data_IF_314700637308
#
_entry.id   IF_314700637308
#
_cell.length_a   1.000
_cell.length_b   1.000
_cell.length_c   1.000
_cell.angle_alpha   90.00
_cell.angle_beta   90.00
_cell.angle_gamma   90.00
#
_symmetry.space_group_name_H-M   'P 1'
#
loop_
_entity.id
_entity.type
_entity.pdbx_description
1 polymer ?
#
# COMPACT_ATOMS: atom_id res chain seq x y z
N UNK A 1 -1.11 35.87 -7.49
CA UNK A 1 -0.86 34.43 -7.69
C UNK A 1 0.59 34.93 -8.02
N UNK A 2 1.89 34.62 -7.77
CA UNK A 2 3.18 35.01 -7.49
C UNK A 2 3.57 34.15 -8.62
N UNK A 3 4.08 34.39 -9.71
CA UNK A 3 4.72 33.31 -10.37
C UNK A 3 6.12 33.42 -9.85
N UNK A 4 6.46 32.03 -9.75
CA UNK A 4 7.85 31.61 -9.60
C UNK A 4 9.36 32.23 -10.42
N UNK A 5 10.40 33.20 -9.61
CA UNK A 5 11.24 33.52 -10.55
C UNK A 5 12.10 32.07 -11.04
N UNK A 6 12.77 32.51 -12.15
CA UNK A 6 12.65 31.50 -13.03
C UNK A 6 13.83 30.34 -12.66
N UNK A 7 15.09 31.57 -12.11
CA UNK A 7 15.93 30.58 -11.40
C UNK A 7 15.33 29.76 -10.18
N UNK A 8 14.38 30.39 -9.19
CA UNK A 8 14.04 28.81 -8.41
C UNK A 8 13.02 27.90 -8.90
N UNK A 9 12.50 28.22 -10.29
CA UNK A 9 11.46 27.46 -10.93
C UNK A 9 12.46 26.52 -11.69
N UNK A 10 13.89 26.51 -11.97
CA UNK A 10 14.59 25.44 -12.09
C UNK A 10 15.34 24.86 -11.49
N UNK A 11 15.72 25.11 -10.22
CA UNK A 11 16.42 24.17 -9.14
C UNK A 11 14.88 23.09 -8.74
N UNK A 12 13.19 23.79 -8.48
CA UNK A 12 12.64 22.82 -8.02
C UNK A 12 12.73 22.13 -9.42
N UNK A 13 12.53 22.13 -10.31
CA UNK A 13 12.42 21.32 -11.40
C UNK A 13 13.97 20.41 -11.56
N UNK A 14 15.17 21.01 -11.13
CA UNK A 14 16.29 19.79 -11.21
C UNK A 14 16.02 19.17 -10.03
N UNK A 15 15.26 19.16 -8.71
CA UNK A 15 14.80 18.65 -7.24
C UNK A 15 13.58 17.65 -7.85
N UNK A 16 12.76 17.58 -8.90
CA UNK A 16 11.85 16.74 -9.53
C UNK A 16 10.72 17.27 -8.40
N UNK A 17 10.35 18.67 -8.09
CA UNK A 17 9.10 19.40 -7.03
C UNK A 17 8.60 20.15 -7.99
N UNK A 18 9.07 20.31 -9.31
CA UNK A 18 8.08 20.97 -9.73
C UNK A 18 8.14 20.32 -11.32
N UNK A 19 6.86 20.16 -11.84
CA UNK A 19 6.66 18.92 -12.86
C UNK A 19 6.64 20.13 -14.08
N UNK A 20 7.57 19.63 -15.42
CA UNK A 20 7.03 20.69 -16.72
C UNK A 20 6.19 20.49 -17.21
N UNK A 21 4.52 20.69 -17.63
CA UNK A 21 3.38 20.65 -18.44
C UNK A 21 3.33 20.02 -19.60
N UNK A 22 4.46 19.37 -20.18
CA UNK A 22 4.39 19.11 -21.40
C UNK A 22 5.85 18.02 -21.93
N UNK A 23 5.62 16.83 -20.74
CA UNK A 23 5.96 15.87 -21.36
C UNK A 23 5.00 14.41 -21.46
N UNK A 24 4.90 14.21 -22.46
CA UNK A 24 3.46 13.50 -23.12
C UNK A 24 3.78 11.81 -22.38
N UNK A 25 3.24 11.70 -21.17
CA UNK A 25 3.20 9.97 -20.81
C UNK A 25 2.56 9.65 -21.86
N UNK A 26 3.43 8.80 -22.93
CA UNK A 26 2.75 7.63 -23.77
C UNK A 26 2.52 6.37 -22.62
N UNK A 27 0.93 6.27 -22.22
CA UNK A 27 0.98 5.32 -21.68
C UNK A 27 0.36 4.12 -22.69
N UNK A 28 1.50 3.62 -23.10
CA UNK A 28 1.12 1.98 -23.90
C UNK A 28 0.79 1.45 -23.61
N UNK A 29 -0.83 1.32 -23.77
CA UNK A 29 -1.50 0.09 -23.68
C UNK A 29 -0.75 -1.16 -24.29
N UNK A 30 -0.49 -1.90 -23.08
CA UNK A 30 -0.09 -3.14 -23.29
C UNK A 30 -0.17 -4.16 -21.66
N UNK A 31 -1.15 -4.76 -21.90
CA UNK A 31 -2.43 -5.88 -22.09
C UNK A 31 -3.12 -5.79 -21.26
N UNK A 32 -4.06 -6.08 -22.93
CA UNK A 32 -5.51 -6.71 -23.03
C UNK A 32 -5.79 -7.43 -21.92
N UNK A 33 -6.50 -7.88 -20.89
CA UNK A 33 -7.14 -9.22 -20.69
C UNK A 33 -6.38 -10.01 -19.67
N UNK A 34 -6.56 -10.14 -18.40
CA UNK A 34 -7.24 -10.91 -17.29
C UNK A 34 -6.86 -10.63 -16.10
N UNK A 35 -8.19 -10.81 -15.37
CA UNK A 35 -8.38 -11.41 -13.87
C UNK A 35 -8.05 -10.37 -12.79
N UNK A 36 -8.56 -9.80 -12.08
CA UNK A 36 -8.69 -10.39 -10.59
C UNK A 36 -7.60 -9.83 -9.68
N UNK A 37 -7.98 -8.94 -8.73
CA UNK A 37 -7.96 -9.03 -7.25
C UNK A 37 -7.07 -9.78 -6.67
N UNK A 38 -5.60 -9.35 -6.17
CA UNK A 38 -5.11 -9.54 -5.28
C UNK A 38 -5.17 -8.30 -3.97
N UNK A 39 -6.46 -8.37 -2.91
CA UNK A 39 -5.84 -9.25 -1.95
C UNK A 39 -5.12 -8.82 -1.26
N UNK A 40 -5.43 -7.73 -0.41
CA UNK A 40 -5.00 -7.36 1.59
C UNK A 40 -3.64 -8.30 1.66
N UNK A 41 -2.36 -7.51 1.46
CA UNK A 41 -1.27 -8.19 2.01
C UNK A 41 -1.17 -7.56 3.20
N UNK A 42 -2.55 -8.00 4.11
CA UNK A 42 -2.48 -7.47 5.32
C UNK A 42 -1.52 -8.47 6.47
N UNK A 43 -0.50 -8.49 6.08
CA UNK A 43 0.28 -9.49 7.34
C UNK A 43 -0.28 -10.58 7.38
N UNK A 44 -0.16 -11.48 7.09
CA UNK A 44 -0.95 -12.36 7.04
C UNK A 44 -0.09 -13.71 7.94
N UNK A 45 1.06 -13.55 8.75
CA UNK A 45 2.00 -13.96 9.19
C UNK A 45 1.06 -14.33 10.66
N UNK A 46 0.50 -15.12 10.97
CA UNK A 46 -0.60 -15.53 12.18
C UNK A 46 -1.69 -15.68 12.05
N UNK A 47 -2.14 -16.39 12.71
CA UNK A 47 -3.83 -17.04 12.92
C UNK A 47 -4.77 -16.01 12.38
N UNK A 48 -5.38 -16.33 11.27
CA UNK A 48 -6.75 -15.26 10.78
C UNK A 48 -7.48 -14.75 11.81
N UNK A 49 -7.68 -14.92 13.13
CA UNK A 49 -8.64 -14.76 14.38
C UNK A 49 -8.08 -13.91 15.15
N UNK A 50 -6.46 -14.05 15.35
CA UNK A 50 -6.00 -13.77 16.24
C UNK A 50 -5.77 -12.00 17.30
N UNK A 51 -6.08 -11.48 17.81
CA UNK A 51 -6.84 -10.64 17.91
C UNK A 51 -5.09 -9.53 18.38
N UNK A 52 -4.34 -10.34 18.40
CA UNK A 52 -2.79 -9.47 17.86
C UNK A 52 -2.23 -9.52 16.81
N UNK A 53 -2.83 -9.88 15.79
CA UNK A 53 -2.39 -9.78 14.67
C UNK A 53 -1.70 -8.81 13.99
N UNK A 54 -2.41 -7.80 14.64
CA UNK A 54 -1.64 -6.55 13.65
C UNK A 54 -0.51 -6.32 14.29
N UNK A 55 0.07 -6.46 15.81
CA UNK A 55 1.14 -6.35 16.47
C UNK A 55 2.09 -6.86 15.89
N UNK A 56 3.04 -5.89 15.49
CA UNK A 56 4.28 -6.27 14.94
C UNK A 56 5.09 -7.28 15.66
N UNK A 57 5.13 -7.32 17.32
CA UNK A 57 6.15 -7.44 17.76
C UNK A 57 5.30 -9.19 18.40
N UNK A 58 4.05 -9.05 17.91
CA UNK A 58 3.17 -10.30 18.40
C UNK A 58 3.49 -11.62 17.34
N UNK A 59 3.99 -12.95 17.58
CA UNK A 59 4.23 -14.10 17.07
C UNK A 59 3.09 -14.96 17.34
N UNK A 60 2.63 -15.44 16.58
CA UNK A 60 1.49 -16.32 16.84
C UNK A 60 2.03 -17.95 17.34
N UNK A 61 1.95 -18.36 18.55
CA UNK A 61 2.18 -19.50 18.46
C UNK A 61 0.79 -20.97 18.35
N UNK A 62 1.38 -22.37 18.57
CA UNK A 62 0.31 -22.76 17.96
C UNK A 62 -1.19 -22.91 18.68
N UNK A 63 -0.84 -22.30 20.06
CA UNK A 63 -2.26 -22.00 21.31
C UNK A 63 -3.44 -20.87 19.90
N UNK A 64 -2.70 -20.18 19.37
CA UNK A 64 -3.24 -18.78 18.28
C UNK A 64 -3.90 -19.71 17.28
N UNK A 65 -3.40 -20.45 16.87
CA UNK A 65 -3.94 -21.32 15.80
C UNK A 65 -5.52 -22.15 16.21
N UNK A 66 -5.03 -22.77 17.39
CA UNK A 66 -6.10 -23.61 18.03
C UNK A 66 -7.27 -22.72 18.57
N UNK A 67 -6.87 -21.73 19.25
CA UNK A 67 -8.01 -21.06 20.28
C UNK A 67 -8.86 -20.01 19.30
N UNK A 68 -7.92 -19.78 17.76
CA UNK A 68 -8.32 -18.34 17.33
C UNK A 68 -9.50 -18.64 15.59
N UNK A 69 -8.28 -19.37 15.19
CA UNK A 69 -8.51 -20.25 14.38
C UNK A 69 -8.93 -19.19 13.42
N UNK A 70 -10.33 -18.88 12.54
CA UNK A 70 -10.42 -18.20 11.43
C UNK A 70 -11.38 -16.85 12.15
N UNK A 71 -11.57 -16.93 13.42
CA UNK A 71 -12.41 -16.01 14.28
C UNK A 71 -12.79 -15.98 15.23
N UNK A 72 -13.03 -15.24 16.13
CA UNK A 72 -13.86 -15.45 17.28
C UNK A 72 -15.12 -15.29 16.84
N UNK A 73 -16.29 -16.10 17.08
CA UNK A 73 -17.79 -16.46 17.08
C UNK A 73 -18.17 -15.50 17.58
N UNK A 74 -18.88 -14.36 17.12
CA UNK A 74 -19.21 -12.56 17.47
C UNK A 74 -20.75 -12.50 18.82
N UNK A 75 -19.73 -13.47 20.05
CA UNK A 75 -20.78 -13.04 21.42
C UNK A 75 -19.48 -13.65 21.92
N UNK A 76 -18.71 -12.90 22.95
CA UNK A 76 -18.38 -13.18 24.19
C UNK A 76 -18.58 -11.72 24.82
#
# INVERSE_FOLDING_TARGET
MGSLPPALLARLQKRGIVKSANEEIIAESYDSDAKEKKANEANSSGAPGCPNKYNPYHLCSDYCYDHWREGTPENR
#
